data_IF_393724413415
#
_entry.id   IF_393724413415
#
_cell.length_a   1.000
_cell.length_b   1.000
_cell.length_c   1.000
_cell.angle_alpha   90.00
_cell.angle_beta   90.00
_cell.angle_gamma   90.00
#
_symmetry.space_group_name_H-M   'P 1'
#
loop_
_entity.id
_entity.type
_entity.pdbx_description
1 polymer ?
#
# COMPACT_ATOMS: atom_id res chain seq x y z
N UNK A 1 0.86 -0.45 -5.45
CA UNK A 1 0.03 -1.18 -4.29
C UNK A 1 1.00 -0.65 -3.07
N UNK A 2 0.26 -0.58 -1.96
CA UNK A 2 1.19 -0.14 -0.72
C UNK A 2 0.98 -1.32 0.00
N UNK A 3 2.02 -1.24 0.85
CA UNK A 3 2.46 -2.62 1.93
C UNK A 3 1.49 -2.84 3.38
N UNK A 4 0.77 -1.54 3.30
CA UNK A 4 -0.54 -1.12 4.91
C UNK A 4 -1.76 -1.48 4.24
N UNK A 5 -1.64 -2.12 3.39
CA UNK A 5 -3.05 -2.55 2.56
C UNK A 5 -3.58 -3.86 2.66
N UNK A 6 -4.59 -4.22 3.28
CA UNK A 6 -5.09 -5.68 3.38
C UNK A 6 -5.50 -5.74 2.24
N UNK A 7 -5.52 -7.89 2.66
CA UNK A 7 -5.80 -8.56 1.21
C UNK A 7 -7.42 -8.50 0.96
N UNK A 8 -7.74 -9.32 0.27
CA UNK A 8 -9.10 -9.35 0.11
C UNK A 8 -10.18 -10.17 1.31
N UNK A 9 -9.29 -10.77 1.79
CA UNK A 9 -9.90 -12.11 2.50
C UNK A 9 -9.69 -11.79 4.36
N UNK A 10 -8.77 -10.66 4.48
CA UNK A 10 -8.73 -9.89 5.84
C UNK A 10 -9.85 -9.82 6.79
N UNK A 11 -9.90 -10.76 7.90
CA UNK A 11 -10.97 -10.95 9.04
C UNK A 11 -12.27 -11.85 7.50
N UNK A 12 -12.19 -12.37 7.07
CA UNK A 12 -13.55 -12.73 6.24
C UNK A 12 -13.73 -14.57 7.21
N UNK A 13 -14.88 -14.52 6.77
CA UNK A 13 -15.57 -15.75 6.97
C UNK A 13 -14.88 -16.43 6.28
N UNK A 14 -15.20 -17.75 6.63
CA UNK A 14 -14.59 -19.12 5.27
C UNK A 14 -15.21 -19.25 4.19
N UNK A 15 -14.88 -18.55 3.11
CA UNK A 15 -14.88 -18.43 1.44
C UNK A 15 -15.44 -17.23 0.88
N UNK A 16 -15.39 -16.22 2.04
CA UNK A 16 -15.98 -15.16 1.51
C UNK A 16 -14.63 -13.68 1.12
N UNK A 17 -15.27 -12.81 0.57
CA UNK A 17 -14.39 -11.86 0.74
C UNK A 17 -15.19 -10.53 1.64
N UNK A 18 -14.21 -9.88 2.22
CA UNK A 18 -14.30 -8.62 3.03
C UNK A 18 -14.08 -7.34 2.21
N UNK A 19 -12.83 -7.10 1.50
CA UNK A 19 -12.63 -6.01 0.97
C UNK A 19 -12.78 -6.05 -0.44
N UNK A 20 -13.63 -5.71 -1.14
CA UNK A 20 -13.90 -6.06 -3.02
C UNK A 20 -13.29 -4.42 -3.51
N UNK A 21 -12.68 -4.72 -4.84
CA UNK A 21 -11.71 -3.34 -5.17
C UNK A 21 -12.91 -3.12 -6.71
N UNK A 22 -12.98 -1.66 -5.73
CA UNK A 22 -13.77 -0.88 -7.55
C UNK A 22 -13.11 -1.08 -8.69
N UNK A 23 -11.85 -1.38 -8.77
CA UNK A 23 -11.45 -1.82 -10.63
C UNK A 23 -11.35 -3.17 -10.22
N UNK A 24 -11.71 -3.96 -10.52
CA UNK A 24 -11.28 -5.38 -10.67
C UNK A 24 -10.27 -6.04 -10.60
N UNK A 25 -9.24 -5.12 -11.96
CA UNK A 25 -7.88 -5.30 -12.30
C UNK A 25 -6.84 -5.53 -10.78
N UNK A 26 -7.15 -5.34 -9.36
CA UNK A 26 -6.78 -5.15 -8.23
C UNK A 26 -6.96 -5.88 -7.14
N UNK A 27 -8.47 -6.54 -7.72
CA UNK A 27 -8.67 -7.53 -6.98
C UNK A 27 -8.05 -8.48 -6.09
N UNK A 28 -7.17 -9.20 -6.92
CA UNK A 28 -5.72 -10.31 -6.43
C UNK A 28 -4.75 -9.92 -6.42
N UNK A 29 -4.35 -8.21 -6.17
CA UNK A 29 -3.35 -7.53 -6.11
C UNK A 29 -2.99 -7.02 -4.66
N UNK A 30 -4.23 -6.22 -3.84
CA UNK A 30 -4.48 -6.01 -2.68
C UNK A 30 -3.90 -7.14 -1.74
N UNK A 31 -2.69 -6.35 -0.06
CA UNK A 31 -2.22 -7.40 0.35
C UNK A 31 -1.43 -8.36 0.32
N UNK A 32 -0.53 -8.01 -1.02
CA UNK A 32 0.11 -8.82 -1.61
C UNK A 32 1.82 -8.17 -1.53
N UNK A 33 2.04 -7.53 -1.20
CA UNK A 33 3.19 -6.66 -1.13
C UNK A 33 4.21 -6.93 -0.12
N UNK A 34 4.95 -6.79 -0.21
CA UNK A 34 5.79 -7.59 0.76
C UNK A 34 6.96 -6.46 1.23
N UNK A 35 7.29 -5.47 0.59
CA UNK A 35 8.21 -4.33 0.81
C UNK A 35 7.04 -3.00 0.81
N UNK A 36 7.63 -1.84 1.57
CA UNK A 36 6.73 -0.94 1.34
C UNK A 36 7.36 -0.01 -0.34
N UNK A 37 5.72 0.23 -0.83
CA UNK A 37 6.21 1.18 -2.13
C UNK A 37 6.60 2.43 -2.15
N UNK A 38 6.67 2.75 -3.40
CA UNK A 38 7.23 4.03 -3.96
C UNK A 38 6.09 5.82 -2.91
N UNK A 39 4.77 5.00 -3.47
CA UNK A 39 3.89 5.59 -2.46
C UNK A 39 3.99 5.47 -0.69
N UNK A 40 4.27 4.74 0.14
CA UNK A 40 4.53 4.39 1.23
C UNK A 40 5.74 5.51 1.78
N UNK A 41 6.98 5.16 1.33
CA UNK A 41 7.89 5.90 1.45
C UNK A 41 7.75 7.39 1.11
N UNK A 42 6.92 7.87 -0.23
CA UNK A 42 6.42 9.05 -0.18
C UNK A 42 6.10 9.90 0.85
N UNK A 43 4.64 9.41 1.70
CA UNK A 43 4.11 9.71 2.29
C UNK A 43 4.57 9.52 4.08
N UNK A 44 5.16 9.17 4.00
CA UNK A 44 5.81 8.79 5.43
C UNK A 44 7.20 10.05 5.23
N UNK A 45 7.90 10.38 4.29
CA UNK A 45 9.29 11.24 4.02
C UNK A 45 8.59 12.72 3.70
N UNK A 46 6.90 12.65 3.74
CA UNK A 46 6.37 14.11 3.63
C UNK A 46 5.82 14.33 4.63
N UNK A 47 5.62 13.34 5.93
CA UNK A 47 5.06 13.23 7.59
C UNK A 47 6.15 13.93 8.13
N UNK A 48 7.57 13.57 8.15
CA UNK A 48 8.73 13.59 8.73
C UNK A 48 9.11 14.50 8.03
N UNK A 49 9.07 15.34 6.87
CA UNK A 49 9.90 16.49 6.17
C UNK A 49 11.55 16.63 5.81
N UNK A 50 11.40 14.52 5.50
CA UNK A 50 12.82 14.12 5.04
C UNK A 50 13.63 14.89 3.69
N UNK A 51 14.52 15.15 4.38
CA UNK A 51 15.94 16.19 3.50
C UNK A 51 15.77 15.16 2.01
N UNK A 52 15.61 13.62 2.30
CA UNK A 52 16.20 12.49 1.36
C UNK A 52 15.07 11.68 1.64
N UNK A 53 14.53 11.03 0.25
CA UNK A 53 13.50 9.94 0.45
C UNK A 53 13.88 9.04 -0.42
N UNK A 54 14.26 7.32 -0.21
CA UNK A 54 14.66 6.40 -1.18
C UNK A 54 15.51 7.28 -1.61
N UNK A 55 16.73 7.57 -1.10
CA UNK A 55 17.90 7.61 -2.03
C UNK A 55 17.87 9.01 -2.91
N UNK A 56 16.57 9.31 -3.12
CA UNK A 56 16.65 10.66 -4.00
C UNK A 56 16.09 11.80 -3.05
N UNK A 57 17.17 13.22 -3.06
CA UNK A 57 16.83 14.80 -2.67
C UNK A 57 15.27 14.76 -3.30
N UNK A 58 14.45 15.22 -1.64
CA UNK A 58 13.38 15.69 -2.12
C UNK A 58 13.10 17.59 -2.70
N UNK A 59 12.07 18.05 -3.33
CA UNK A 59 11.67 19.32 -3.29
C UNK A 59 10.54 19.46 -2.40
N UNK A 60 11.08 20.41 -1.68
CA UNK A 60 9.48 20.50 -0.74
C UNK A 60 8.83 21.92 -1.16
#
# INVERSE_FOLDING_TARGET
MSVMHYGKRAFAKPGTITLETLDPDYQDLIGTARLPSKNDYKKICHIYKCNYCNGKKMKH
#
